data_IF_957232958205
#
_entry.id   IF_957232958205
#
_cell.length_a   1.000
_cell.length_b   1.000
_cell.length_c   1.000
_cell.angle_alpha   90.00
_cell.angle_beta   90.00
_cell.angle_gamma   90.00
#
_symmetry.space_group_name_H-M   'P 1'
#
loop_
_entity.id
_entity.type
_entity.pdbx_description
1 polymer ?
#
# COMPACT_ATOMS: atom_id res chain seq x y z
N UNK A 1 -13.38 -1.96 -6.24
CA UNK A 1 -11.85 -1.64 -7.21
C UNK A 1 -11.52 -2.64 -7.33
N UNK A 2 -10.56 -2.63 -8.79
CA UNK A 2 -9.55 -4.15 -9.33
C UNK A 2 -8.07 -3.52 -9.33
N UNK A 3 -7.11 -4.04 -9.06
CA UNK A 3 -6.12 -4.20 -8.61
C UNK A 3 -5.06 -5.09 -9.44
N UNK A 4 -3.34 -4.36 -9.92
CA UNK A 4 -2.31 -5.14 -9.72
C UNK A 4 -0.97 -4.80 -9.74
N UNK A 5 -0.25 -5.59 -8.99
CA UNK A 5 0.91 -4.56 -8.53
C UNK A 5 2.17 -4.75 -9.49
N UNK A 6 2.21 -5.70 -10.61
CA UNK A 6 3.47 -5.81 -11.39
C UNK A 6 5.08 -5.86 -10.95
N UNK A 7 5.18 -6.36 -9.83
CA UNK A 7 6.35 -6.40 -9.04
C UNK A 7 6.25 -5.22 -8.02
N UNK A 8 5.43 -4.47 -8.06
CA UNK A 8 5.47 -2.95 -7.18
C UNK A 8 4.94 -3.62 -5.44
N UNK A 9 5.82 -2.90 -4.59
CA UNK A 9 5.23 -2.85 -3.23
C UNK A 9 3.92 -2.56 -3.12
N UNK A 10 3.32 -2.81 -2.01
CA UNK A 10 1.91 -3.08 -1.75
C UNK A 10 1.00 -1.62 -1.66
N UNK A 11 0.29 -1.16 -2.46
CA UNK A 11 -0.76 -0.43 -1.95
C UNK A 11 -1.22 -0.51 -0.65
N UNK A 12 -1.88 0.64 -0.03
CA UNK A 12 -2.05 0.64 1.30
C UNK A 12 -4.27 1.23 1.31
N UNK A 13 -4.97 0.12 1.96
CA UNK A 13 -6.34 0.62 1.73
C UNK A 13 -6.92 1.31 2.97
N UNK A 14 -6.45 1.79 3.91
CA UNK A 14 -7.28 2.45 4.80
C UNK A 14 -9.14 2.50 5.00
N UNK A 15 -9.48 1.97 6.30
CA UNK A 15 -10.71 1.92 5.61
C UNK A 15 -11.58 3.24 7.04
N UNK A 16 -12.40 3.57 7.32
CA UNK A 16 -13.42 4.88 7.90
C UNK A 16 -12.95 3.83 9.73
N UNK A 17 -13.55 2.33 9.61
CA UNK A 17 -13.05 2.05 11.09
C UNK A 17 -11.41 1.70 11.70
N UNK A 18 -10.83 2.29 10.93
CA UNK A 18 -9.36 2.69 11.13
C UNK A 18 -8.47 1.04 10.66
N UNK A 19 -9.18 0.23 9.67
CA UNK A 19 -8.36 -0.91 9.27
C UNK A 19 -7.62 -0.54 8.40
N UNK A 20 -6.39 -0.94 8.38
CA UNK A 20 -5.27 -0.63 7.20
C UNK A 20 -5.33 -2.31 6.34
N UNK A 21 -5.55 -2.41 5.09
CA UNK A 21 -5.26 -3.56 3.92
C UNK A 21 -4.12 -3.44 3.21
N UNK A 22 -3.63 -4.26 3.00
CA UNK A 22 -2.12 -4.03 2.27
C UNK A 22 -2.67 -4.97 0.67
N UNK A 23 -3.21 -4.10 -0.71
CA UNK A 23 -3.00 -4.37 -1.61
C UNK A 23 -1.72 -4.74 -2.73
N UNK A 24 -1.68 -6.56 -2.74
CA UNK A 24 -0.63 -6.65 -3.84
C UNK A 24 -1.18 -7.75 -4.34
N UNK A 25 -0.41 -7.62 -5.48
CA UNK A 25 -0.56 -8.85 -6.51
C UNK A 25 0.91 -9.65 -6.52
N UNK A 26 0.99 -11.09 -6.66
CA UNK A 26 1.81 -11.72 -6.85
C UNK A 26 2.47 -11.57 -8.11
N UNK A 27 3.77 -11.26 -8.74
CA UNK A 27 4.52 -11.05 -10.14
C UNK A 27 5.91 -10.35 -9.94
N UNK A 28 6.38 -10.39 -10.91
CA UNK A 28 7.90 -9.45 -11.25
C UNK A 28 7.56 -8.52 -12.00
N UNK A 29 8.55 -7.36 -11.74
CA UNK A 29 8.91 -6.54 -12.27
C UNK A 29 8.41 -6.27 -13.81
N UNK A 30 7.16 -5.07 -14.26
CA UNK A 30 6.97 -5.07 -15.45
C UNK A 30 7.89 -4.83 -16.44
N UNK A 31 7.95 -5.41 -17.47
CA UNK A 31 9.42 -6.12 -18.55
C UNK A 31 10.43 -6.48 -18.43
N UNK A 32 10.77 -7.34 -17.18
CA UNK A 32 11.57 -8.02 -17.00
C UNK A 32 11.93 -9.41 -17.58
N UNK A 33 10.35 -9.88 -18.18
CA UNK A 33 10.31 -10.95 -18.85
C UNK A 33 9.33 -10.69 -20.20
N UNK A 34 9.64 -11.08 -21.41
CA UNK A 34 8.44 -10.24 -22.49
C UNK A 34 6.99 -10.87 -22.71
N UNK A 35 7.03 -12.39 -21.79
CA UNK A 35 5.61 -13.10 -22.20
C UNK A 35 5.04 -13.11 -20.67
N UNK A 36 5.33 -12.47 -20.04
CA UNK A 36 5.06 -12.48 -18.25
C UNK A 36 3.37 -12.28 -18.21
N UNK A 37 2.71 -13.01 -17.52
CA UNK A 37 1.20 -12.84 -17.21
C UNK A 37 0.99 -11.93 -15.82
N UNK A 38 0.20 -10.97 -15.66
CA UNK A 38 0.27 -10.15 -14.65
C UNK A 38 -1.00 -10.66 -13.77
N UNK A 39 -1.18 -10.80 -12.37
CA UNK A 39 -2.11 -11.45 -11.94
C UNK A 39 -2.95 -10.32 -11.34
N UNK A 40 -4.18 -10.09 -11.43
CA UNK A 40 -5.06 -9.04 -10.63
C UNK A 40 -5.52 -9.36 -9.45
N UNK A 41 -6.37 -8.88 -8.38
CA UNK A 41 -7.43 -8.87 -7.46
C UNK A 41 -8.41 -8.03 -7.33
N UNK A 42 -9.34 -8.20 -6.54
CA UNK A 42 -10.66 -7.15 -6.11
C UNK A 42 -10.69 -6.71 -5.23
N UNK A 43 -11.39 -5.78 -4.40
CA UNK A 43 -11.66 -5.84 -3.13
C UNK A 43 -12.86 -4.67 -3.28
N UNK A 44 -14.07 -4.89 -2.26
CA UNK A 44 -14.30 -3.16 -1.80
C UNK A 44 -13.88 -2.85 -0.91
N UNK A 45 -14.22 -1.43 -1.98
CA UNK A 45 -14.20 -0.19 -1.17
C UNK A 45 -15.15 0.72 -0.02
N UNK A 46 -15.47 0.62 1.13
CA UNK A 46 -15.90 1.82 1.50
C UNK A 46 -15.81 3.00 1.77
N UNK A 47 -17.41 3.12 1.30
CA UNK A 47 -17.12 4.70 2.04
C UNK A 47 -16.26 5.84 2.51
N UNK A 48 -15.86 6.61 2.21
CA UNK A 48 -15.04 7.20 3.25
C UNK A 48 -13.77 7.04 3.71
N UNK A 49 -13.00 5.74 2.69
CA UNK A 49 -12.13 4.63 2.85
C UNK A 49 -10.79 5.77 1.97
N UNK A 50 -9.35 5.67 2.18
CA UNK A 50 -8.14 6.51 1.74
C UNK A 50 -7.43 5.41 1.37
N UNK A 51 -7.23 5.47 0.29
CA UNK A 51 -6.29 4.47 -0.95
C UNK A 51 -4.79 5.42 -0.56
N UNK A 52 -3.58 4.71 -0.04
CA UNK A 52 -2.75 5.37 -0.56
C UNK A 52 -1.45 4.84 -1.44
N UNK A 53 -1.02 5.23 -2.19
CA UNK A 53 -0.33 4.67 -3.52
C UNK A 53 0.71 5.64 -3.59
N UNK A 54 1.85 4.57 -3.47
CA UNK A 54 3.55 5.77 -3.57
C UNK A 54 4.27 4.60 -4.51
N UNK A 55 5.55 5.90 -4.82
CA UNK A 55 6.56 4.84 -5.54
C UNK A 55 7.64 3.82 -4.58
N UNK A 56 8.34 3.19 -5.22
CA UNK A 56 9.40 2.27 -4.72
C UNK A 56 10.15 3.38 -3.45
N UNK A 57 10.59 4.39 -3.78
CA UNK A 57 11.32 5.50 -3.33
C UNK A 57 10.92 5.75 -2.41
N UNK A 58 9.21 6.16 -1.88
CA UNK A 58 8.87 5.99 -0.75
C UNK A 58 8.95 4.78 0.56
N UNK A 59 8.95 3.64 0.35
CA UNK A 59 9.74 2.28 0.96
C UNK A 59 10.81 2.14 1.33
N UNK A 60 11.28 3.16 0.05
CA UNK A 60 13.76 2.81 -0.17
C UNK A 60 14.08 3.95 1.04
N UNK A 61 13.17 5.13 1.48
CA UNK A 61 13.36 5.85 2.56
C UNK A 61 14.11 5.35 3.89
N UNK A 62 15.00 5.84 4.29
CA UNK A 62 15.58 5.84 5.61
C UNK A 62 15.52 6.50 6.43
N UNK A 63 14.31 7.49 7.08
CA UNK A 63 14.23 8.27 7.81
C UNK A 63 14.87 8.41 9.10
N UNK A 64 16.36 9.25 9.70
CA UNK A 64 16.55 9.30 11.09
C UNK A 64 16.12 9.31 12.23
N UNK A 65 14.67 10.18 12.19
CA UNK A 65 14.10 10.27 13.69
C UNK A 65 12.96 9.27 13.68
N UNK A 66 12.82 8.22 12.82
CA UNK A 66 11.75 6.84 12.88
C UNK A 66 12.68 6.10 13.10
N UNK A 67 12.92 5.33 14.60
CA UNK A 67 13.93 4.12 15.30
C UNK A 67 13.74 2.88 13.53
N UNK A 68 14.85 3.23 13.06
CA UNK A 68 15.31 2.56 12.04
C UNK A 68 14.97 1.38 11.77
N UNK A 69 14.19 1.54 10.44
CA UNK A 69 13.47 0.18 9.94
C UNK A 69 11.98 0.12 10.00
N UNK A 70 11.26 1.29 10.51
CA UNK A 70 9.29 0.97 10.57
C UNK A 70 9.24 0.82 9.03
N UNK A 71 7.96 -0.27 8.64
CA UNK A 71 7.74 -0.15 7.32
C UNK A 71 6.65 0.44 7.20
N UNK A 72 6.23 1.03 5.81
CA UNK A 72 5.25 2.47 4.88
C UNK A 72 4.17 1.82 6.15
N UNK A 73 3.35 1.03 5.82
CA UNK A 73 2.01 0.60 6.70
C UNK A 73 2.04 1.27 7.99
N UNK A 74 2.78 0.76 9.11
CA UNK A 74 3.09 1.38 10.55
C UNK A 74 2.67 2.87 10.46
N UNK A 75 3.28 3.42 9.82
CA UNK A 75 3.25 4.90 9.56
C UNK A 75 1.83 5.78 9.12
N UNK A 76 0.96 4.57 8.35
CA UNK A 76 -0.22 4.89 8.03
C UNK A 76 -1.38 4.66 9.08
N UNK A 77 -0.78 3.30 9.40
CA UNK A 77 -2.01 2.86 11.06
C UNK A 77 -1.72 3.96 12.09
N UNK A 78 -0.57 4.24 12.33
CA UNK A 78 -0.11 5.40 13.39
C UNK A 78 -0.84 7.13 12.89
N UNK A 79 -0.98 7.00 11.58
CA UNK A 79 -1.17 8.29 11.13
C UNK A 79 -2.81 8.25 11.51
N UNK A 80 -3.59 7.00 10.87
CA UNK A 80 -4.88 6.76 11.14
C UNK A 80 -5.59 6.87 12.54
N UNK A 81 -4.99 6.50 13.15
CA UNK A 81 -5.02 6.12 14.56
C UNK A 81 -5.05 7.55 15.44
N UNK A 82 -4.31 8.83 14.76
CA UNK A 82 -4.42 10.48 15.37
C UNK A 82 -5.68 11.02 14.69
N UNK A 83 -6.05 10.44 13.61
CA UNK A 83 -7.20 11.34 12.85
C UNK A 83 -8.33 11.52 13.62
N UNK A 84 -8.34 13.11 14.50
CA UNK A 84 -9.63 13.50 14.38
C UNK A 84 -10.87 12.72 13.82
N UNK A 85 -12.00 12.28 15.04
CA UNK A 85 -13.18 11.51 14.36
C UNK A 85 -13.87 12.93 14.31
N UNK A 86 -14.39 13.23 12.88
CA UNK A 86 -15.41 14.20 12.47
C UNK A 86 -16.62 13.83 12.79
#
# INVERSE_FOLDING_TARGET
MRYGSAGHPPAFLLSPATSLRCLSTRGLPIGMLPDSTYQQASCIVAPQSTLYLYSDGAYELRLPEVATGQPLGSVIDRYAASRPHA
#
